data_IF_485472933778
#
_entry.id   IF_485472933778
#
_cell.length_a   1.000
_cell.length_b   1.000
_cell.length_c   1.000
_cell.angle_alpha   90.00
_cell.angle_beta   90.00
_cell.angle_gamma   90.00
#
_symmetry.space_group_name_H-M   'P 1'
#
loop_
_entity.id
_entity.type
_entity.pdbx_description
1 polymer ?
#
# COMPACT_ATOMS: atom_id res chain seq x y z
N UNK A 1 13.80 -22.34 -13.80
CA UNK A 1 12.22 -22.58 -13.16
C UNK A 1 12.46 -22.04 -12.07
N UNK A 2 12.42 -20.69 -11.73
CA UNK A 2 12.33 -20.04 -10.37
C UNK A 2 11.24 -18.90 -10.48
N UNK A 3 10.38 -18.46 -12.08
CA UNK A 3 9.72 -17.47 -11.73
C UNK A 3 8.30 -17.93 -11.61
N UNK A 4 7.84 -18.89 -12.03
CA UNK A 4 6.67 -19.07 -12.50
C UNK A 4 5.64 -19.78 -11.47
N UNK A 5 6.52 -20.36 -10.38
CA UNK A 5 5.54 -20.90 -9.44
C UNK A 5 5.19 -20.26 -8.33
N UNK A 6 5.75 -18.83 -8.34
CA UNK A 6 5.68 -17.45 -7.17
C UNK A 6 4.57 -17.11 -7.68
N UNK A 7 4.26 -16.42 -9.24
CA UNK A 7 3.38 -16.35 -9.70
C UNK A 7 1.77 -16.61 -9.21
N UNK A 8 2.10 -18.08 -8.98
CA UNK A 8 0.78 -19.26 -8.88
C UNK A 8 0.14 -18.97 -7.39
N UNK A 9 1.22 -18.96 -6.31
CA UNK A 9 1.37 -19.31 -5.15
C UNK A 9 0.86 -17.74 -4.20
N UNK A 10 1.73 -16.51 -5.21
CA UNK A 10 0.90 -15.29 -5.22
C UNK A 10 -0.65 -15.56 -5.75
N UNK A 11 -1.35 -15.39 -6.44
CA UNK A 11 -2.21 -15.68 -6.99
C UNK A 11 -3.25 -16.22 -5.98
N UNK A 12 -2.96 -17.30 -5.57
CA UNK A 12 -3.94 -18.23 -4.41
C UNK A 12 -3.92 -17.29 -3.34
N UNK A 13 -2.80 -16.56 -3.33
CA UNK A 13 -3.17 -15.70 -1.82
C UNK A 13 -3.99 -14.60 -1.80
N UNK A 14 -3.70 -14.11 -3.12
CA UNK A 14 -4.47 -12.66 -3.24
C UNK A 14 -6.30 -13.21 -3.50
N UNK A 15 -6.72 -14.47 -4.16
CA UNK A 15 -7.60 -14.88 -3.96
C UNK A 15 -8.54 -15.17 -2.63
N UNK A 16 -7.25 -15.68 -1.56
CA UNK A 16 -7.84 -16.41 -0.45
C UNK A 16 -8.15 -14.73 -0.15
N UNK A 17 -7.48 -13.66 0.24
CA UNK A 17 -7.36 -12.17 0.26
C UNK A 17 -8.91 -11.73 0.46
N UNK A 18 -9.32 -11.93 -1.03
CA UNK A 18 -10.69 -11.23 -2.18
C UNK A 18 -11.85 -12.10 -1.32
N UNK A 19 -11.79 -13.29 -1.39
CA UNK A 19 -12.69 -14.18 -0.85
C UNK A 19 -12.83 -13.59 0.65
N UNK A 20 -12.16 -13.27 1.43
CA UNK A 20 -12.14 -12.94 2.83
C UNK A 20 -12.83 -11.78 3.24
N UNK A 21 -12.71 -10.58 2.32
CA UNK A 21 -13.00 -9.37 1.88
C UNK A 21 -14.23 -9.78 1.49
N UNK A 22 -14.79 -9.87 0.77
CA UNK A 22 -16.23 -10.02 0.29
C UNK A 22 -17.09 -10.86 1.23
N UNK A 23 -16.20 -11.54 2.11
CA UNK A 23 -17.06 -12.68 3.31
C UNK A 23 -17.66 -11.60 4.74
N UNK A 24 -16.68 -10.60 4.59
CA UNK A 24 -16.99 -10.15 6.07
C UNK A 24 -15.74 -10.01 7.08
N UNK A 25 -14.55 -10.77 6.87
CA UNK A 25 -13.43 -11.47 7.41
C UNK A 25 -12.63 -10.62 7.02
N UNK A 26 -11.94 -9.48 6.58
CA UNK A 26 -11.30 -9.13 6.28
C UNK A 26 -9.94 -8.34 7.37
N UNK A 27 -10.65 -7.75 8.98
CA UNK A 27 -10.10 -7.43 9.82
C UNK A 27 -8.93 -8.68 10.14
N UNK A 28 -9.99 -10.28 10.08
CA UNK A 28 -9.60 -11.25 10.77
C UNK A 28 -8.55 -11.70 9.97
N UNK A 29 -8.08 -11.85 8.32
CA UNK A 29 -7.26 -12.64 7.64
C UNK A 29 -6.02 -11.43 8.22
N UNK A 30 -6.52 -10.24 7.71
CA UNK A 30 -5.13 -9.66 8.13
C UNK A 30 -4.55 -9.29 9.42
N UNK A 31 -4.95 -9.74 10.70
CA UNK A 31 -4.11 -9.53 12.23
C UNK A 31 -4.02 -11.11 11.94
N UNK A 32 -4.74 -12.53 11.06
CA UNK A 32 -3.83 -13.33 10.96
C UNK A 32 -2.69 -13.32 10.66
N UNK A 33 -2.48 -12.58 9.09
CA UNK A 33 -1.42 -12.81 8.35
C UNK A 33 -0.33 -11.89 8.16
N UNK A 34 -0.32 -10.45 9.03
CA UNK A 34 0.12 -9.42 9.43
C UNK A 34 0.67 -9.62 10.77
N UNK A 35 2.10 -9.27 10.85
CA UNK A 35 2.56 -8.80 12.63
C UNK A 35 2.02 -7.21 12.99
N UNK A 36 1.80 -6.96 14.11
CA UNK A 36 1.40 -5.57 14.40
C UNK A 36 2.35 -4.25 13.65
N UNK A 37 3.76 -4.85 13.79
CA UNK A 37 4.68 -3.40 12.60
C UNK A 37 4.27 -3.91 11.32
N UNK A 38 4.28 -4.91 11.03
CA UNK A 38 3.25 -4.54 9.48
C UNK A 38 2.14 -3.91 9.14
N UNK A 39 0.88 -4.17 10.13
CA UNK A 39 -0.23 -3.67 9.90
C UNK A 39 0.07 -1.57 10.08
N UNK A 40 1.06 -1.40 10.93
CA UNK A 40 1.37 -0.05 11.08
C UNK A 40 2.41 0.52 10.26
N UNK A 41 3.28 -0.22 9.75
CA UNK A 41 3.67 0.02 8.20
C UNK A 41 2.80 0.29 7.22
N UNK A 42 1.68 -1.11 6.69
CA UNK A 42 0.70 -0.75 5.90
C UNK A 42 -0.45 1.05 5.77
N UNK A 43 -0.30 1.10 7.23
CA UNK A 43 -1.24 2.19 7.38
C UNK A 43 -0.38 2.92 7.22
N UNK A 44 1.02 3.81 7.33
CA UNK A 44 2.52 4.71 7.45
C UNK A 44 2.02 4.81 5.75
N UNK A 45 1.79 3.68 5.00
CA UNK A 45 2.69 3.23 3.72
C UNK A 45 1.38 4.07 3.06
N UNK A 46 -0.14 4.09 3.73
CA UNK A 46 -1.40 4.55 3.09
C UNK A 46 -1.52 6.12 3.15
N UNK A 47 -0.62 6.62 4.24
CA UNK A 47 -0.34 7.93 4.80
C UNK A 47 0.62 8.65 3.38
N UNK A 48 2.02 8.21 3.09
CA UNK A 48 2.56 8.45 2.18
C UNK A 48 2.08 8.59 1.13
N UNK A 49 1.21 7.63 0.00
CA UNK A 49 0.23 7.81 -0.78
C UNK A 49 -0.12 8.28 -0.93
N UNK A 50 -1.06 8.80 0.09
CA UNK A 50 -2.41 9.91 -0.28
C UNK A 50 -1.45 11.31 0.08
N UNK A 51 -0.13 11.60 0.71
CA UNK A 51 -0.03 12.74 0.63
C UNK A 51 1.20 13.35 -0.18
N UNK A 52 1.66 12.09 -1.08
CA UNK A 52 1.99 12.40 -2.73
C UNK A 52 1.19 12.73 -3.68
N UNK A 53 0.07 12.09 -3.16
CA UNK A 53 -1.03 12.78 -4.59
C UNK A 53 -1.59 13.99 -4.29
N UNK A 54 -1.74 14.35 -3.09
CA UNK A 54 -2.49 15.35 -2.76
C UNK A 54 -1.31 16.80 -3.23
N UNK A 55 0.18 16.83 -2.89
CA UNK A 55 1.16 17.13 -3.09
C UNK A 55 1.05 18.34 -3.12
N UNK A 56 0.40 19.02 -1.66
CA UNK A 56 0.83 20.28 -0.92
C UNK A 56 1.78 20.56 -0.05
N UNK A 57 2.38 19.36 -0.08
CA UNK A 57 4.01 19.21 1.26
C UNK A 57 4.72 18.36 0.05
N UNK A 58 6.39 18.79 0.33
CA UNK A 58 7.14 17.82 -0.47
C UNK A 58 7.94 16.60 0.48
N UNK A 59 8.67 15.93 -0.10
CA UNK A 59 9.17 14.88 0.87
C UNK A 59 9.87 14.70 2.03
N UNK A 60 10.38 15.88 1.52
CA UNK A 60 11.04 16.48 3.39
C UNK A 60 10.34 16.66 4.56
N UNK A 61 9.28 17.52 4.04
CA UNK A 61 8.26 17.62 5.03
C UNK A 61 7.33 16.52 5.33
N UNK A 62 7.02 15.81 4.32
CA UNK A 62 6.18 14.52 4.32
C UNK A 62 7.19 13.78 5.71
N UNK A 63 8.34 13.63 5.56
CA UNK A 63 9.57 12.47 6.34
C UNK A 63 9.02 13.66 7.77
N UNK A 64 9.39 14.47 7.92
CA UNK A 64 9.32 15.29 9.32
C UNK A 64 7.70 15.08 9.97
N UNK A 65 6.27 15.20 9.39
CA UNK A 65 5.50 14.63 9.82
C UNK A 65 5.11 13.67 9.95
N UNK A 66 5.43 12.68 9.39
CA UNK A 66 5.05 11.13 9.91
C UNK A 66 6.47 10.47 10.53
N UNK A 67 7.37 11.27 10.78
CA UNK A 67 8.48 10.77 11.47
C UNK A 67 9.07 9.49 10.83
N UNK A 68 9.43 9.48 9.66
CA UNK A 68 10.03 8.06 9.11
C UNK A 68 11.24 8.98 8.06
N UNK A 69 11.99 6.97 7.67
CA UNK A 69 13.23 7.32 6.88
C UNK A 69 12.81 8.11 5.57
N UNK A 70 13.98 9.14 5.19
CA UNK A 70 13.75 9.46 3.18
C UNK A 70 13.69 8.63 2.45
N UNK A 71 14.63 7.29 3.25
CA UNK A 71 14.33 6.12 2.21
C UNK A 71 12.83 5.31 2.34
N UNK A 72 11.74 5.44 2.83
CA UNK A 72 11.27 5.11 2.78
C UNK A 72 10.04 6.17 2.00
N UNK A 73 9.68 7.35 1.88
CA UNK A 73 9.34 8.49 0.98
C UNK A 73 9.66 8.54 -0.03
N UNK A 74 10.65 7.99 -0.59
CA UNK A 74 11.20 7.81 -1.59
C UNK A 74 11.15 6.48 -2.37
N UNK A 75 11.07 5.37 -1.38
CA UNK A 75 10.48 4.42 -1.86
C UNK A 75 8.72 4.25 -2.34
N UNK A 76 8.32 5.09 -1.81
CA UNK A 76 6.56 5.45 -2.06
C UNK A 76 6.36 6.31 -3.19
N UNK A 77 6.98 7.18 -3.44
CA UNK A 77 7.50 8.06 -4.46
C UNK A 77 7.76 7.53 -5.98
N UNK A 78 8.74 6.34 -5.92
CA UNK A 78 8.86 5.24 -6.87
C UNK A 78 7.96 4.41 -7.02
N UNK A 79 7.64 4.02 -6.31
CA UNK A 79 6.26 3.19 -6.76
C UNK A 79 5.01 3.49 -7.07
N UNK A 80 5.22 4.71 -6.77
CA UNK A 80 3.40 5.75 -7.27
C UNK A 80 3.62 6.32 -8.47
N UNK A 81 5.26 6.53 -9.14
CA UNK A 81 5.26 6.69 -9.94
C UNK A 81 4.87 5.48 -11.58
N UNK A 82 5.42 4.61 -10.86
CA UNK A 82 5.27 2.98 -11.54
C UNK A 82 3.88 2.91 -11.66
N UNK A 83 2.77 3.21 -10.96
CA UNK A 83 1.52 3.01 -11.45
C UNK A 83 0.58 3.56 -12.31
N UNK A 84 -0.39 2.50 -12.79
CA UNK A 84 -0.85 3.16 -13.99
C UNK A 84 -1.91 4.28 -14.21
N UNK A 85 -2.04 5.30 -15.23
CA UNK A 85 -2.61 6.65 -15.44
C UNK A 85 -3.89 6.33 -14.55
N UNK A 86 -4.58 4.86 -14.87
CA UNK A 86 -6.06 4.69 -14.54
C UNK A 86 -6.21 4.36 -12.98
N UNK A 87 -4.84 3.70 -12.21
CA UNK A 87 -4.87 3.22 -11.08
C UNK A 87 -4.47 4.56 -10.41
N UNK A 88 -3.92 5.60 -10.33
CA UNK A 88 -3.82 6.53 -10.19
C UNK A 88 -4.94 7.60 -9.87
N UNK A 89 -6.08 7.68 -11.29
CA UNK A 89 -7.02 8.16 -10.97
C UNK A 89 -8.13 7.60 -9.48
N UNK A 90 -8.05 6.40 -9.89
CA UNK A 90 -8.69 5.91 -9.09
C UNK A 90 -8.24 5.67 -7.43
N UNK A 91 -7.06 5.51 -7.06
CA UNK A 91 -6.51 6.50 -5.71
C UNK A 91 -6.75 7.65 -5.37
N UNK A 92 -7.06 8.61 -6.19
CA UNK A 92 -7.22 9.97 -6.06
C UNK A 92 -8.61 10.23 -5.63
N UNK A 93 -9.65 9.27 -5.93
CA UNK A 93 -10.93 9.18 -5.86
C UNK A 93 -11.24 8.79 -4.66
N UNK A 94 -10.25 7.87 -4.20
CA UNK A 94 -10.56 6.86 -2.86
C UNK A 94 -10.01 7.82 -1.59
N UNK A 95 -8.89 8.52 -1.99
CA UNK A 95 -7.53 9.01 -1.14
C UNK A 95 -8.13 10.51 -0.69
N UNK A 96 -8.50 10.92 -2.01
CA UNK A 96 -8.06 12.84 -2.00
C UNK A 96 -9.82 13.30 -1.45
N UNK A 97 -11.13 12.24 -1.25
CA UNK A 97 -12.15 12.54 -0.83
C UNK A 97 -12.19 13.60 0.10
#
# INVERSE_FOLDING_TARGET
MVHYMKTKEWNQTVEILHQAFNSGYSLDILKLLMTADERDALITRVKIVRSLLDGSINQRQLKEQLKIGIATVTRGSNSLKEATPEFKVWLENILLK
#
